data_IF_458032608745
#
_entry.id   IF_458032608745
#
_cell.length_a   1.000
_cell.length_b   1.000
_cell.length_c   1.000
_cell.angle_alpha   90.00
_cell.angle_beta   90.00
_cell.angle_gamma   90.00
#
_symmetry.space_group_name_H-M   'P 1'
#
loop_
_entity.id
_entity.type
_entity.pdbx_description
1 polymer ?
#
# COMPACT_ATOMS: atom_id res chain seq x y z
N UNK A 1 -2.33 32.21 -15.98
CA UNK A 1 -1.27 30.94 -16.16
C UNK A 1 -2.44 29.71 -15.59
N UNK A 2 -2.80 28.62 -16.14
CA UNK A 2 -3.33 27.21 -15.85
C UNK A 2 -1.99 26.72 -14.80
N UNK A 3 -2.04 26.29 -13.59
CA UNK A 3 -0.59 25.63 -12.72
C UNK A 3 -1.20 23.97 -13.13
N UNK A 4 -0.46 23.03 -13.81
CA UNK A 4 -0.96 21.92 -13.79
C UNK A 4 0.40 21.09 -12.81
N UNK A 5 -0.39 20.30 -12.14
CA UNK A 5 0.96 19.85 -11.00
C UNK A 5 0.77 18.54 -11.74
N UNK A 6 2.10 17.95 -11.87
CA UNK A 6 3.02 16.70 -12.48
C UNK A 6 2.66 15.98 -10.76
N UNK A 7 2.29 14.75 -10.71
CA UNK A 7 2.23 13.78 -9.61
C UNK A 7 2.90 12.35 -10.41
N UNK A 8 3.67 11.76 -9.67
CA UNK A 8 4.07 11.00 -10.08
C UNK A 8 4.05 9.91 -9.31
N UNK A 9 3.77 8.59 -9.23
CA UNK A 9 3.56 7.61 -8.77
C UNK A 9 4.16 6.31 -9.29
N UNK A 10 4.59 5.28 -8.08
CA UNK A 10 5.89 4.23 -8.61
C UNK A 10 4.80 3.07 -7.75
N UNK A 11 4.64 1.90 -8.41
CA UNK A 11 4.00 0.60 -8.06
C UNK A 11 5.58 -0.82 -8.57
N UNK A 12 5.79 -1.68 -7.24
CA UNK A 12 6.48 -2.44 -7.76
C UNK A 12 5.93 -4.46 -7.85
N UNK A 13 6.11 -5.06 -8.34
CA UNK A 13 5.68 -6.38 -8.34
C UNK A 13 6.14 -7.11 -7.02
N UNK A 14 5.47 -8.39 -7.13
CA UNK A 14 5.42 -9.30 -6.32
C UNK A 14 7.03 -9.73 -6.28
N UNK A 15 7.19 -10.17 -7.01
CA UNK A 15 8.90 -10.73 -7.32
C UNK A 15 9.73 -9.54 -7.11
N UNK A 16 9.36 -8.34 -7.05
CA UNK A 16 10.73 -7.66 -7.12
C UNK A 16 11.02 -7.57 -5.84
N UNK A 17 12.27 -7.29 -5.70
CA UNK A 17 13.62 -7.50 -4.46
C UNK A 17 13.18 -6.98 -3.09
N UNK A 18 12.35 -5.74 -3.20
CA UNK A 18 12.13 -5.21 -1.75
C UNK A 18 10.61 -5.87 -1.56
N UNK A 19 10.09 -6.44 -2.21
CA UNK A 19 7.95 -6.76 -2.64
C UNK A 19 8.66 -8.40 -2.17
N UNK A 20 9.39 -9.47 -2.42
CA UNK A 20 9.92 -10.74 -1.80
C UNK A 20 10.21 -10.91 -0.50
N UNK A 21 11.32 -9.40 0.35
CA UNK A 21 11.26 -9.36 1.12
C UNK A 21 9.86 -9.31 2.27
N UNK A 22 9.22 -8.12 2.14
CA UNK A 22 7.82 -7.95 2.56
C UNK A 22 7.40 -8.91 2.42
N UNK A 23 6.68 -9.74 1.67
CA UNK A 23 5.81 -11.13 1.86
C UNK A 23 6.71 -12.20 2.46
N UNK A 24 8.20 -12.08 2.34
CA UNK A 24 8.64 -13.54 3.07
C UNK A 24 8.81 -13.24 4.63
N UNK A 25 8.23 -11.77 4.76
CA UNK A 25 7.83 -11.16 6.44
C UNK A 25 7.08 -11.46 6.66
N UNK A 26 5.78 -11.37 6.23
CA UNK A 26 4.43 -11.43 6.42
C UNK A 26 4.18 -13.36 6.27
N UNK A 27 4.62 -14.15 5.68
CA UNK A 27 4.11 -14.95 4.91
C UNK A 27 4.91 -15.95 6.67
N UNK A 28 5.90 -15.49 7.49
CA UNK A 28 6.92 -15.90 8.48
C UNK A 28 5.70 -15.73 9.33
N UNK A 29 5.02 -14.48 9.50
CA UNK A 29 3.87 -13.41 10.48
C UNK A 29 2.71 -14.26 10.28
N UNK A 30 2.41 -14.75 9.45
CA UNK A 30 0.62 -15.57 8.99
C UNK A 30 1.26 -16.87 9.58
N UNK A 31 2.34 -17.68 9.23
CA UNK A 31 2.47 -18.75 10.21
C UNK A 31 2.35 -18.83 11.58
N UNK A 32 3.04 -17.98 11.81
CA UNK A 32 3.26 -17.93 13.70
C UNK A 32 1.89 -17.57 14.23
N UNK A 33 1.08 -16.94 13.77
CA UNK A 33 -0.01 -16.24 14.01
C UNK A 33 -1.19 -17.04 13.61
N UNK A 34 -0.91 -18.63 12.78
CA UNK A 34 -1.74 -19.56 12.42
C UNK A 34 -1.85 -20.37 13.90
N UNK A 35 -0.52 -20.64 14.31
CA UNK A 35 -0.49 -21.24 15.66
C UNK A 35 -0.62 -20.86 16.93
N UNK A 36 0.06 -19.87 17.37
CA UNK A 36 -0.20 -18.74 18.27
C UNK A 36 -0.82 -17.33 17.99
N UNK A 37 -2.07 -17.25 18.11
CA UNK A 37 -2.64 -15.53 17.87
C UNK A 37 -1.72 -14.54 18.24
N UNK A 38 -1.30 -14.95 19.57
CA UNK A 38 -0.79 -13.59 20.32
C UNK A 38 0.47 -13.66 19.76
N UNK A 39 1.28 -14.51 18.96
CA UNK A 39 2.56 -14.73 18.65
C UNK A 39 3.21 -13.27 18.15
N UNK A 40 4.00 -12.98 18.56
CA UNK A 40 4.94 -11.57 17.98
C UNK A 40 6.17 -11.68 17.22
N UNK A 41 6.47 -11.10 16.34
CA UNK A 41 7.15 -11.34 14.88
C UNK A 41 8.14 -10.07 14.49
N UNK A 42 8.90 -9.63 14.27
CA UNK A 42 9.79 -8.79 13.23
C UNK A 42 10.67 -9.44 12.39
N UNK A 43 11.30 -9.26 11.29
CA UNK A 43 12.01 -9.62 10.12
C UNK A 43 12.70 -8.58 9.21
N UNK A 44 13.65 -8.85 9.09
CA UNK A 44 14.49 -8.01 8.15
C UNK A 44 16.11 -9.18 7.31
N UNK A 45 16.06 -8.06 6.36
CA UNK A 45 17.47 -8.96 5.23
C UNK A 45 18.39 -7.84 4.53
N UNK A 46 19.50 -9.11 4.12
CA UNK A 46 20.22 -8.64 2.68
C UNK A 46 20.96 -9.72 2.67
N UNK A 47 20.57 -9.30 0.63
CA UNK A 47 21.61 -11.04 0.43
C UNK A 47 21.66 -12.40 0.31
N UNK A 48 21.26 -12.64 1.67
CA UNK A 48 20.89 -13.74 2.01
C UNK A 48 19.38 -13.90 3.07
N UNK A 49 18.99 -15.48 3.01
CA UNK A 49 17.46 -15.24 3.50
C UNK A 49 17.99 -15.36 4.70
N UNK A 50 17.71 -14.05 5.52
CA UNK A 50 18.36 -14.60 6.85
C UNK A 50 17.18 -13.73 7.59
N UNK A 51 16.45 -14.85 8.42
CA UNK A 51 15.78 -14.28 9.13
C UNK A 51 15.63 -14.31 10.63
N UNK A 52 15.63 -13.24 11.64
CA UNK A 52 16.13 -12.57 12.83
C UNK A 52 14.71 -12.78 13.70
N UNK A 53 14.37 -14.08 14.53
CA UNK A 53 13.75 -13.96 15.21
C UNK A 53 13.64 -13.31 16.79
N UNK A 54 13.18 -11.91 17.04
CA UNK A 54 13.38 -11.60 18.49
C UNK A 54 12.72 -11.72 19.49
N UNK A 55 13.00 -12.16 20.68
CA UNK A 55 11.96 -12.29 22.02
C UNK A 55 11.71 -10.84 22.15
N UNK A 56 10.23 -10.49 22.41
CA UNK A 56 10.20 -9.38 23.29
C UNK A 56 10.48 -9.48 24.62
N UNK A 57 11.78 -7.63 24.33
CA UNK A 57 12.37 -7.09 26.06
C UNK A 57 11.05 -7.08 27.25
N UNK A 58 10.73 -7.87 28.09
CA UNK A 58 10.08 -8.33 29.39
C UNK A 58 9.50 -7.30 30.21
N UNK A 59 10.50 -5.94 29.93
CA UNK A 59 10.16 -5.10 30.26
C UNK A 59 9.45 -3.77 29.64
N UNK A 60 9.65 -3.85 28.47
CA UNK A 60 8.33 -3.27 28.00
C UNK A 60 7.25 -3.54 27.49
N UNK A 61 6.95 -5.00 27.88
CA UNK A 61 5.78 -5.48 27.58
C UNK A 61 5.43 -5.44 29.19
N UNK A 62 5.90 -5.76 30.40
CA UNK A 62 5.55 -4.69 31.63
C UNK A 62 5.16 -3.67 31.35
N UNK A 63 5.45 -2.57 30.91
CA UNK A 63 5.39 -1.06 30.90
C UNK A 63 3.57 -1.18 30.51
N UNK A 64 3.66 -1.92 29.38
CA UNK A 64 2.65 -2.20 28.24
C UNK A 64 0.92 -2.35 28.88
N UNK A 65 1.53 -3.58 29.52
CA UNK A 65 0.12 -4.12 29.36
C UNK A 65 0.02 -4.08 31.39
N UNK A 66 0.77 -3.96 32.19
CA UNK A 66 0.84 -4.44 33.60
C UNK A 66 -0.67 -3.75 33.93
N UNK A 67 -1.13 -4.62 34.80
CA UNK A 67 -2.91 -3.63 35.33
C UNK A 67 -3.82 -3.57 34.63
N UNK A 68 -3.73 -3.27 33.15
CA UNK A 68 -4.36 -2.69 32.28
C UNK A 68 -5.34 -4.10 31.66
N UNK A 69 -6.77 -3.63 31.29
CA UNK A 69 -7.71 -4.70 30.59
C UNK A 69 -6.99 -5.13 29.12
N UNK A 70 -7.21 -5.76 28.24
CA UNK A 70 -7.13 -5.67 27.27
C UNK A 70 -6.98 -4.93 26.28
N UNK A 71 -8.09 -4.39 26.40
CA UNK A 71 -8.38 -3.04 25.26
C UNK A 71 -7.49 -1.72 25.91
N UNK A 72 -6.98 -1.57 27.55
CA UNK A 72 -6.08 -0.51 27.50
C UNK A 72 -5.36 -0.35 27.87
N UNK A 73 -4.70 -1.70 26.96
CA UNK A 73 -3.28 -2.28 27.13
C UNK A 73 -2.18 -0.95 26.16
N UNK A 74 -1.19 -0.58 26.54
CA UNK A 74 -0.61 0.64 25.34
C UNK A 74 0.05 0.57 24.22
N UNK A 75 0.44 1.57 23.47
CA UNK A 75 0.98 1.12 22.49
C UNK A 75 2.78 0.56 23.10
N UNK A 76 3.30 -0.44 22.44
CA UNK A 76 4.88 -0.73 22.71
C UNK A 76 5.98 0.45 21.99
N UNK A 77 5.34 0.89 20.95
CA UNK A 77 6.38 1.76 20.35
C UNK A 77 5.47 3.62 20.14
N UNK A 78 6.21 4.47 20.18
CA UNK A 78 5.94 5.87 19.39
C UNK A 78 6.28 5.84 18.29
N UNK A 79 5.16 6.39 17.73
CA UNK A 79 4.36 6.66 15.96
C UNK A 79 3.48 7.70 15.73
N UNK A 80 4.06 8.01 14.45
CA UNK A 80 2.91 9.15 13.86
C UNK A 80 2.66 8.79 12.80
N UNK A 81 0.94 8.41 12.11
CA UNK A 81 0.39 7.41 12.07
C UNK A 81 -0.37 8.14 10.80
N UNK A 82 -0.94 7.93 9.54
CA UNK A 82 -2.20 8.51 8.88
C UNK A 82 -2.68 7.88 7.75
N UNK A 83 -3.88 7.94 7.93
CA UNK A 83 -5.37 7.87 6.94
C UNK A 83 -5.35 8.85 5.75
N UNK A 84 -5.70 8.19 4.88
CA UNK A 84 -5.86 9.16 3.69
C UNK A 84 -6.90 8.78 2.97
N UNK A 85 -7.84 9.47 2.53
CA UNK A 85 -8.98 8.60 1.24
C UNK A 85 -9.15 9.95 0.86
N UNK A 86 -10.03 9.81 -0.47
CA UNK A 86 -10.11 10.46 -1.78
C UNK A 86 -11.50 10.23 -2.39
N UNK A 87 -12.00 11.40 -3.04
CA UNK A 87 -13.48 10.28 -3.55
C UNK A 87 -13.17 10.78 -5.48
N UNK A 88 -11.53 10.78 -5.41
CA UNK A 88 -11.20 10.48 -7.14
C UNK A 88 -11.16 8.89 -7.67
N UNK A 89 -11.57 8.28 -6.65
CA UNK A 89 -11.71 6.35 -7.43
C UNK A 89 -13.31 6.00 -6.69
N UNK A 90 -13.54 4.92 -7.08
CA UNK A 90 -14.53 4.16 -6.20
C UNK A 90 -13.76 3.75 -4.57
N UNK A 91 -12.83 3.06 -4.89
CA UNK A 91 -12.19 2.54 -3.59
C UNK A 91 -11.88 3.50 -3.08
N UNK A 92 -12.03 5.00 -3.12
CA UNK A 92 -11.42 5.90 -2.05
C UNK A 92 -10.16 6.10 -2.42
N UNK A 93 -9.04 5.98 -3.28
CA UNK A 93 -7.53 6.04 -2.86
C UNK A 93 -7.49 6.93 -4.40
N UNK A 94 -6.02 7.56 -4.14
CA UNK A 94 -5.79 8.37 -5.40
C UNK A 94 -5.64 7.70 -6.77
N UNK A 95 -5.96 8.28 -7.73
CA UNK A 95 -6.17 7.62 -9.28
C UNK A 95 -4.56 7.14 -9.35
N UNK A 96 -4.03 7.91 -9.46
CA UNK A 96 -2.36 7.93 -9.54
C UNK A 96 -1.83 6.53 -9.09
N UNK A 97 -1.92 5.97 -7.65
CA UNK A 97 -1.61 5.00 -7.02
C UNK A 97 -2.44 3.92 -7.36
N UNK A 98 -3.44 4.06 -7.70
CA UNK A 98 -4.63 2.81 -8.12
C UNK A 98 -3.84 2.07 -9.49
N UNK A 99 -3.97 2.94 -9.98
CA UNK A 99 -3.53 2.91 -11.89
C UNK A 99 -2.04 2.13 -11.85
N UNK A 100 -1.02 2.08 -10.84
CA UNK A 100 -0.12 1.53 -10.94
C UNK A 100 -0.07 0.24 -10.22
N UNK A 101 -0.81 0.12 -9.46
CA UNK A 101 -1.22 -0.85 -8.26
C UNK A 101 -2.00 -2.29 -9.90
N UNK A 102 -2.81 -1.16 -10.23
CA UNK A 102 -3.96 -2.30 -11.02
C UNK A 102 -3.49 -2.88 -12.20
N UNK A 103 -2.49 -1.84 -13.00
CA UNK A 103 -1.60 -2.36 -13.81
C UNK A 103 -0.38 -3.33 -13.32
N UNK A 104 0.40 -3.17 -12.20
CA UNK A 104 1.54 -4.01 -11.50
C UNK A 104 0.57 -5.60 -11.29
N UNK A 105 -0.39 -5.79 -10.77
CA UNK A 105 -1.25 -7.16 -10.59
C UNK A 105 -1.98 -7.33 -11.91
N UNK A 106 -1.96 -6.60 -12.81
CA UNK A 106 -3.00 -7.56 -14.45
C UNK A 106 -1.67 -8.47 -15.05
N UNK A 107 -0.17 -7.34 -14.72
CA UNK A 107 0.83 -8.36 -15.13
C UNK A 107 1.07 -9.57 -14.64
N UNK A 108 0.73 -9.74 -13.30
CA UNK A 108 1.00 -10.86 -12.57
C UNK A 108 0.07 -11.92 -13.04
N UNK A 109 -0.96 -11.34 -13.11
CA UNK A 109 -2.59 -12.04 -13.86
C UNK A 109 -1.60 -12.92 -15.25
N UNK A 110 -1.65 -12.10 -15.87
CA UNK A 110 -0.97 -12.09 -17.63
C UNK A 110 0.16 -13.39 -17.20
N UNK A 111 0.80 -13.20 -16.03
CA UNK A 111 2.43 -14.46 -16.18
C UNK A 111 1.68 -15.63 -15.89
N UNK A 112 0.93 -15.40 -14.70
CA UNK A 112 0.74 -16.88 -13.83
C UNK A 112 -0.35 -17.79 -14.44
N UNK A 113 -1.35 -17.29 -15.51
CA UNK A 113 -2.26 -17.76 -16.39
C UNK A 113 -1.86 -18.09 -17.91
N UNK A 114 -0.74 -18.01 -18.38
CA UNK A 114 -0.13 -18.71 -19.21
C UNK A 114 0.25 -17.37 -20.55
N UNK A 115 -0.08 -16.44 -20.79
CA UNK A 115 -0.53 -15.53 -21.46
C UNK A 115 0.81 -14.90 -21.91
N UNK A 116 1.82 -14.63 -20.87
CA UNK A 116 2.84 -13.90 -20.83
C UNK A 116 4.13 -14.80 -20.56
N UNK A 117 4.37 -15.85 -20.98
CA UNK A 117 5.74 -16.83 -20.73
C UNK A 117 7.11 -15.82 -20.63
N UNK A 118 7.09 -15.16 -21.82
CA UNK A 118 8.31 -14.28 -21.73
C UNK A 118 8.98 -13.65 -20.53
N UNK A 119 7.65 -12.86 -19.61
CA UNK A 119 7.79 -12.23 -18.70
C UNK A 119 7.90 -12.60 -17.38
N UNK A 120 9.17 -12.07 -16.91
CA UNK A 120 9.95 -12.33 -15.55
C UNK A 120 9.94 -11.67 -14.65
N UNK A 121 10.09 -12.05 -13.37
CA UNK A 121 9.94 -11.36 -12.02
C UNK A 121 10.52 -9.87 -11.45
N UNK A 122 10.23 -8.99 -11.12
CA UNK A 122 10.96 -7.34 -10.92
C UNK A 122 10.64 -6.70 -11.99
N UNK A 123 9.88 -5.77 -11.64
CA UNK A 123 9.30 -4.53 -12.25
C UNK A 123 9.01 -3.16 -11.56
N UNK A 124 9.01 -2.00 -12.45
CA UNK A 124 8.36 -0.97 -12.13
C UNK A 124 7.44 -0.48 -12.73
N UNK A 125 6.07 0.23 -12.27
CA UNK A 125 5.58 1.69 -13.50
C UNK A 125 5.38 2.19 -12.39
N UNK A 126 5.93 3.72 -13.40
CA UNK A 126 5.19 5.05 -12.96
C UNK A 126 4.44 5.64 -13.90
N UNK A 127 3.57 6.54 -12.98
CA UNK A 127 2.26 7.15 -13.62
C UNK A 127 2.27 8.58 -13.06
N UNK A 128 2.41 9.46 -14.00
CA UNK A 128 1.91 10.78 -14.01
C UNK A 128 0.89 11.79 -14.23
N UNK A 129 -0.05 11.70 -13.44
CA UNK A 129 -1.54 12.73 -14.18
C UNK A 129 -1.26 14.66 -14.01
N UNK A 130 -2.17 14.61 -14.47
CA UNK A 130 -2.67 16.23 -14.33
C UNK A 130 -3.88 16.60 -13.96
N UNK A 131 -3.82 17.24 -12.85
CA UNK A 131 -4.74 17.83 -11.64
C UNK A 131 -5.12 19.36 -12.15
N UNK A 132 -6.41 19.09 -12.43
CA UNK A 132 -7.63 20.61 -12.47
C UNK A 132 -6.62 21.75 -11.52
N UNK A 133 -6.88 23.04 -11.95
CA UNK A 133 -6.53 24.25 -11.31
C UNK A 133 -7.37 24.46 -9.32
N UNK A 134 -6.83 23.47 -8.38
CA UNK A 134 -6.92 23.88 -7.28
C UNK A 134 -7.90 22.55 -6.64
N UNK A 135 -8.18 21.95 -7.55
CA UNK A 135 -8.56 20.87 -7.45
C UNK A 135 -7.78 19.30 -7.58
N UNK A 136 -7.85 18.67 -6.96
CA UNK A 136 -7.09 16.83 -7.36
C UNK A 136 -8.20 16.11 -7.93
N UNK A 137 -8.56 16.77 -9.12
CA UNK A 137 -9.36 16.03 -9.95
C UNK A 137 -8.59 15.45 -11.54
N UNK A 138 -8.43 14.00 -11.32
CA UNK A 138 -7.36 13.80 -12.27
C UNK A 138 -8.15 14.10 -13.70
N UNK A 139 -7.59 14.69 -14.46
CA UNK A 139 -7.85 15.04 -15.76
C UNK A 139 -7.31 13.60 -17.18
N UNK A 140 -5.92 13.79 -17.35
CA UNK A 140 -5.31 12.76 -17.69
C UNK A 140 -4.52 12.20 -16.89
N UNK A 141 -3.89 10.76 -17.61
CA UNK A 141 -2.48 10.52 -17.51
C UNK A 141 -1.83 11.00 -18.53
N UNK A 142 -0.83 12.23 -17.90
CA UNK A 142 0.68 12.77 -18.97
C UNK A 142 1.79 11.93 -19.15
N UNK A 143 1.74 11.00 -18.27
CA UNK A 143 3.37 10.24 -18.25
C UNK A 143 3.21 8.49 -17.80
N UNK A 144 2.96 7.70 -18.45
CA UNK A 144 3.17 6.33 -17.90
C UNK A 144 4.63 5.52 -18.46
N UNK A 145 5.29 4.71 -17.60
CA UNK A 145 6.35 4.27 -17.57
C UNK A 145 6.07 3.35 -17.26
N UNK A 146 6.58 2.15 -17.68
CA UNK A 146 6.48 0.69 -17.40
C UNK A 146 7.64 0.16 -18.26
N UNK A 147 8.78 -0.41 -16.68
CA UNK A 147 9.47 -1.50 -16.99
C UNK A 147 9.54 -2.75 -16.41
N UNK A 148 9.59 -3.90 -17.32
CA UNK A 148 9.45 -4.94 -17.54
C UNK A 148 10.40 -6.26 -17.49
N UNK A 149 11.30 -6.72 -16.26
CA UNK A 149 11.94 -7.73 -16.88
C UNK A 149 11.17 -9.04 -17.88
N UNK A 150 12.27 -9.11 -18.58
CA UNK A 150 11.73 -10.69 -20.24
C UNK A 150 12.97 -11.41 -19.97
N UNK A 151 12.21 -12.13 -20.91
CA UNK A 151 13.15 -13.19 -21.20
C UNK A 151 14.02 -12.83 -22.31
N UNK A 152 15.49 -13.60 -22.70
CA UNK A 152 16.18 -12.85 -23.57
C UNK A 152 15.91 -12.78 -24.88
N UNK A 153 15.02 -13.70 -25.34
CA UNK A 153 14.90 -13.77 -26.92
C UNK A 153 13.46 -13.26 -27.21
N UNK A 154 13.29 -12.09 -26.44
CA UNK A 154 12.24 -11.29 -26.57
C UNK A 154 11.72 -10.20 -27.43
N UNK A 155 12.00 -9.62 -28.53
CA UNK A 155 11.26 -8.88 -29.18
C UNK A 155 10.81 -7.76 -28.71
N UNK A 156 12.07 -6.46 -28.52
CA UNK A 156 11.02 -5.51 -27.51
C UNK A 156 9.53 -4.52 -28.68
N UNK A 157 9.79 -4.62 -30.00
CA UNK A 157 8.37 -4.56 -30.35
C UNK A 157 7.23 -5.25 -29.66
N UNK A 158 7.35 -6.43 -29.70
CA UNK A 158 6.33 -7.50 -28.72
C UNK A 158 5.86 -6.81 -27.81
N UNK A 159 7.06 -6.82 -27.04
CA UNK A 159 6.90 -6.38 -25.28
C UNK A 159 5.80 -5.33 -25.41
N UNK A 160 6.67 -3.72 -26.39
CA UNK A 160 5.85 -2.59 -26.41
C UNK A 160 4.02 -3.01 -26.72
N UNK A 161 4.27 -3.58 -27.88
CA UNK A 161 2.71 -3.59 -28.27
C UNK A 161 1.88 -4.87 -27.39
N UNK A 162 2.19 -5.69 -26.67
CA UNK A 162 1.88 -5.90 -25.55
C UNK A 162 1.37 -5.35 -24.46
N UNK A 163 2.39 -4.67 -23.95
CA UNK A 163 2.17 -3.92 -22.86
C UNK A 163 1.20 -2.92 -22.34
N UNK A 164 0.81 -2.47 -24.27
CA UNK A 164 -0.11 -1.17 -24.65
C UNK A 164 -1.35 -1.60 -24.75
N UNK A 165 -1.48 -3.08 -25.48
CA UNK A 165 -2.80 -3.57 -25.84
C UNK A 165 -3.34 -4.52 -24.35
N UNK A 166 -2.86 -4.97 -24.22
CA UNK A 166 -3.15 -6.08 -22.80
C UNK A 166 -3.00 -5.37 -21.66
N UNK A 167 -1.85 -4.39 -21.41
CA UNK A 167 -2.21 -3.58 -19.93
C UNK A 167 -2.57 -2.09 -19.86
N UNK A 168 -2.21 -1.24 -21.04
CA UNK A 168 -2.89 -0.10 -21.24
C UNK A 168 -3.85 0.28 -21.22
N UNK A 169 -4.32 -0.13 -22.49
CA UNK A 169 -5.69 0.30 -22.73
C UNK A 169 -6.71 -0.96 -21.96
N UNK A 170 -6.31 -1.61 -21.33
CA UNK A 170 -7.21 -3.05 -20.52
C UNK A 170 -7.13 -2.14 -18.84
N UNK A 171 -6.64 -1.43 -18.76
CA UNK A 171 -6.42 -1.02 -17.16
C UNK A 171 -6.51 0.76 -17.18
N UNK A 172 -6.37 1.21 -18.14
CA UNK A 172 -6.59 2.60 -17.48
C UNK A 172 -7.46 3.01 -18.29
N UNK A 173 -8.94 3.68 -18.01
CA UNK A 173 -9.68 4.18 -18.34
C UNK A 173 -9.59 5.22 -19.51
N UNK A 174 -10.12 5.07 -20.89
CA UNK A 174 -9.96 5.65 -22.19
C UNK A 174 -10.01 7.44 -21.87
N UNK A 175 -10.83 7.46 -20.79
CA UNK A 175 -11.15 9.21 -20.52
C UNK A 175 -10.00 9.58 -19.98
N UNK A 176 -8.89 9.05 -19.65
CA UNK A 176 -7.80 9.09 -19.32
C UNK A 176 -6.67 9.35 -20.43
N UNK A 177 -6.87 9.29 -20.89
CA UNK A 177 -6.13 8.35 -22.23
C UNK A 177 -5.91 9.63 -23.51
N UNK A 178 -5.40 10.40 -24.41
CA UNK A 178 -4.87 10.86 -24.84
C UNK A 178 -4.10 10.73 -26.17
N UNK A 179 -3.90 11.82 -27.19
CA UNK A 179 -2.87 11.82 -28.25
C UNK A 179 -2.06 13.01 -27.49
N UNK A 180 -1.78 13.55 -26.46
CA UNK A 180 -0.89 14.40 -25.73
C UNK A 180 -0.39 12.80 -24.31
N UNK A 181 -0.74 11.93 -24.48
CA UNK A 181 -0.33 10.84 -23.19
C UNK A 181 1.13 10.41 -23.88
N UNK A 182 2.30 10.19 -22.92
CA UNK A 182 3.20 10.03 -23.53
C UNK A 182 3.75 8.67 -22.72
N UNK A 183 4.18 7.64 -23.63
CA UNK A 183 4.40 6.27 -23.40
C UNK A 183 5.69 5.71 -23.64
N UNK A 184 6.24 5.40 -22.18
CA UNK A 184 8.01 4.93 -22.15
C UNK A 184 7.47 3.24 -21.70
N UNK A 185 7.26 2.75 -22.77
CA UNK A 185 7.05 1.42 -22.81
C UNK A 185 8.39 0.02 -22.88
N UNK A 186 8.84 -0.24 -21.53
CA UNK A 186 10.56 -0.32 -21.95
C UNK A 186 11.39 -0.10 -22.39
N UNK A 187 11.38 1.95 -21.64
CA UNK A 187 12.40 2.55 -22.11
C UNK A 187 14.06 2.13 -21.91
N UNK A 188 14.74 1.29 -21.46
CA UNK A 188 15.71 0.76 -21.47
C UNK A 188 15.73 -0.33 -22.58
N UNK A 189 15.16 -0.20 -23.16
CA UNK A 189 15.46 -1.94 -24.09
C UNK A 189 15.28 -3.15 -24.17
N UNK A 190 16.00 -3.38 -22.74
CA UNK A 190 16.24 -4.22 -22.71
C UNK A 190 16.59 -4.73 -20.96
N UNK A 191 15.64 -5.66 -20.22
CA UNK A 191 16.10 -5.89 -18.86
C UNK A 191 16.03 -7.29 -18.96
N UNK A 192 16.50 -7.86 -18.73
CA UNK A 192 17.05 -9.00 -18.72
C UNK A 192 17.71 -9.74 -17.27
N UNK A 193 18.36 -9.28 -17.00
CA UNK A 193 19.12 -9.70 -15.07
C UNK A 193 18.11 -8.83 -14.41
N UNK A 194 17.48 -9.57 -13.68
CA UNK A 194 16.83 -8.63 -12.29
C UNK A 194 16.80 -9.73 -11.07
N UNK A 195 15.39 -8.89 -9.89
CA UNK A 195 15.32 -9.47 -8.52
C UNK A 195 16.45 -9.81 -8.00
N UNK A 196 16.76 -10.26 -7.41
CA UNK A 196 17.72 -10.47 -5.79
C UNK A 196 19.09 -10.51 -6.35
N UNK A 197 19.29 -10.64 -7.70
CA UNK A 197 20.57 -11.00 -8.03
C UNK A 197 21.36 -9.68 -8.66
N UNK A 198 20.10 -8.74 -8.95
CA UNK A 198 20.90 -7.44 -9.09
C UNK A 198 20.63 -6.70 -8.62
N UNK A 199 19.53 -6.60 -7.51
CA UNK A 199 19.65 -5.88 -6.43
C UNK A 199 19.25 -6.14 -4.94
N UNK A 200 19.91 -5.52 -3.77
CA UNK A 200 19.66 -6.41 -2.33
C UNK A 200 17.75 -5.65 -2.10
N UNK A 201 17.11 -6.20 -1.63
CA UNK A 201 15.79 -5.58 -1.20
C UNK A 201 16.08 -5.83 0.46
N UNK A 202 15.47 -5.26 1.40
CA UNK A 202 14.96 -5.21 2.66
C UNK A 202 13.39 -4.78 2.70
N UNK A 203 12.84 -5.97 3.84
CA UNK A 203 11.56 -5.32 4.11
C UNK A 203 11.36 -3.95 4.70
N UNK A 204 9.92 -3.55 4.28
CA UNK A 204 9.90 -2.23 4.90
C UNK A 204 10.77 -0.76 4.64
N UNK A 205 11.33 -1.22 2.64
CA UNK A 205 11.62 -0.29 1.91
C UNK A 205 10.46 0.78 0.68
N UNK A 206 9.47 0.00 0.93
CA UNK A 206 8.62 0.60 0.17
C UNK A 206 7.01 1.12 0.72
N UNK A 207 7.64 1.93 1.64
CA UNK A 207 6.49 2.16 2.61
C UNK A 207 5.84 3.39 2.07
N UNK A 208 5.82 4.08 0.88
CA UNK A 208 5.45 4.73 0.33
C UNK A 208 4.12 4.68 -0.57
N UNK A 209 4.43 2.97 -0.67
CA UNK A 209 3.37 2.41 -1.12
C UNK A 209 1.81 1.99 -0.85
N UNK A 210 1.83 2.91 0.27
CA UNK A 210 0.05 3.04 0.87
C UNK A 210 -0.55 4.25 -0.20
N UNK A 211 -0.58 5.62 0.27
CA UNK A 211 -1.38 6.15 -0.54
C UNK A 211 -0.46 7.04 -2.34
N UNK A 212 1.20 6.44 -2.31
CA UNK A 212 1.94 7.00 -3.18
C UNK A 212 2.36 8.09 -3.05
N UNK A 213 2.52 8.69 -1.40
CA UNK A 213 2.70 10.13 -1.55
C UNK A 213 1.91 10.80 -1.38
N UNK A 214 0.62 10.93 -1.64
CA UNK A 214 -0.78 11.19 -1.34
C UNK A 214 -0.40 11.21 0.23
N UNK A 215 -1.11 12.01 0.51
CA UNK A 215 -1.80 12.52 1.92
C UNK A 215 -0.07 12.70 3.02
N UNK A 216 0.42 11.71 3.55
CA UNK A 216 1.47 12.07 4.46
C UNK A 216 1.82 9.94 4.64
N UNK A 217 2.72 10.38 5.77
CA UNK A 217 3.44 8.91 6.02
C UNK A 217 4.12 9.32 7.29
N UNK A 218 4.24 7.76 8.01
CA UNK A 218 4.50 8.17 9.35
C UNK A 218 6.36 7.47 9.51
N UNK A 219 6.35 6.80 8.42
CA UNK A 219 7.59 6.18 8.92
C UNK A 219 8.15 4.88 9.35
N UNK A 220 6.96 3.98 9.76
CA UNK A 220 7.00 2.97 10.16
C UNK A 220 6.23 2.09 9.10
N UNK A 221 7.67 1.04 8.75
CA UNK A 221 6.77 -0.33 7.64
C UNK A 221 5.91 -1.10 7.99
N UNK A 222 4.95 -1.98 7.55
CA UNK A 222 4.11 -3.26 8.08
C UNK A 222 4.55 -3.86 8.19
N UNK A 223 5.20 -4.67 6.85
CA UNK A 223 5.58 -6.25 6.71
C UNK A 223 6.42 -6.49 7.72
N UNK A 224 5.86 -7.75 7.89
CA UNK A 224 6.79 -8.59 9.26
C UNK A 224 6.70 -8.26 10.92
N UNK A 225 5.45 -7.24 11.10
CA UNK A 225 4.97 -6.95 11.89
C UNK A 225 3.55 -7.03 12.73
N UNK A 226 3.09 -7.71 13.96
CA UNK A 226 2.51 -8.27 14.77
C UNK A 226 1.10 -7.14 14.72
N UNK A 227 0.38 -7.34 14.91
CA UNK A 227 -0.87 -6.17 15.09
C UNK A 227 -0.92 -5.19 16.56
N UNK A 228 0.02 -5.86 17.37
CA UNK A 228 0.36 -4.89 18.86
C UNK A 228 1.48 -3.80 18.18
N UNK A 229 2.23 -4.04 16.68
CA UNK A 229 2.74 -2.68 16.58
C UNK A 229 2.28 -2.08 15.76
N UNK A 230 2.04 -0.56 16.42
CA UNK A 230 0.99 0.61 15.99
C UNK A 230 1.36 0.98 15.04
N UNK A 231 2.31 0.78 13.90
CA UNK A 231 2.70 1.29 12.81
C UNK A 231 1.34 0.59 11.55
N UNK A 232 1.12 -0.85 12.06
CA UNK A 232 0.72 -1.35 11.17
C UNK A 232 -0.67 -1.28 11.40
N UNK A 233 -1.36 -1.98 12.59
CA UNK A 233 -2.84 -1.60 13.42
C UNK A 233 -3.21 -0.50 13.36
N UNK A 234 -2.83 0.71 13.98
CA UNK A 234 -3.27 1.96 13.73
C UNK A 234 -3.59 2.54 12.25
N UNK A 235 -2.32 2.13 11.11
CA UNK A 235 -2.55 2.67 10.10
C UNK A 235 -3.69 2.27 9.48
N UNK A 236 -4.22 0.64 9.71
CA UNK A 236 -5.02 0.25 8.93
C UNK A 236 -6.74 1.11 9.67
N UNK A 237 -6.51 0.93 11.03
CA UNK A 237 -7.51 1.85 11.86
C UNK A 237 -7.93 3.54 11.31
N UNK A 238 -6.44 3.83 11.06
CA UNK A 238 -6.82 5.58 10.31
C UNK A 238 -7.14 4.89 8.83
N UNK A 239 -6.71 4.58 8.10
CA UNK A 239 -7.20 4.41 6.32
C UNK A 239 -9.02 4.10 6.98
N UNK A 240 -9.57 3.09 7.78
CA UNK A 240 -11.16 2.54 7.71
C UNK A 240 -11.48 4.08 8.20
N UNK A 241 -11.32 4.68 8.99
CA UNK A 241 -11.93 6.27 9.33
C UNK A 241 -11.69 6.63 8.23
N UNK A 242 -11.02 7.45 7.76
CA UNK A 242 -10.68 8.00 6.24
C UNK A 242 -11.68 7.65 5.15
N UNK A 243 -11.96 6.61 4.70
CA UNK A 243 -12.80 6.08 3.81
C UNK A 243 -14.53 5.61 4.54
N UNK A 244 -14.39 5.49 5.51
CA UNK A 244 -15.59 5.77 5.85
C UNK A 244 -16.25 7.10 6.21
N UNK A 245 -15.17 8.34 6.52
CA UNK A 245 -15.46 9.46 6.18
C UNK A 245 -15.68 10.27 4.90
N UNK A 246 -14.80 9.69 3.66
CA UNK A 246 -15.53 9.94 2.65
C UNK A 246 -16.79 9.27 2.12
N UNK A 247 -16.68 7.99 2.52
CA UNK A 247 -18.33 7.21 1.77
C UNK A 247 -19.36 7.77 2.57
N UNK A 248 -19.27 8.77 3.49
CA UNK A 248 -20.40 9.20 4.10
C UNK A 248 -20.57 10.56 3.86
N UNK A 249 -20.06 10.90 2.30
CA UNK A 249 -20.05 12.17 1.84
C UNK A 249 -19.97 13.19 2.88
N UNK A 250 -19.34 13.23 3.95
CA UNK A 250 -18.87 14.20 5.00
C UNK A 250 -17.43 15.19 4.38
N UNK A 251 -16.94 14.12 3.47
CA UNK A 251 -15.73 15.12 2.81
C UNK A 251 -15.64 14.61 1.64
N UNK A 252 -15.27 15.35 0.56
CA UNK A 252 -14.32 14.82 -0.73
C UNK A 252 -13.32 14.15 -0.59
N UNK A 253 -12.22 14.43 0.46
CA UNK A 253 -10.49 14.46 0.84
C UNK A 253 -10.90 14.75 2.43
N UNK A 254 -9.54 13.33 2.91
CA UNK A 254 -9.38 13.86 4.28
C UNK A 254 -7.91 12.90 4.48
N UNK A 255 -7.38 13.59 5.75
CA UNK A 255 -5.83 13.19 6.09
C UNK A 255 -5.95 13.12 7.47
N UNK A 256 -6.11 11.77 8.21
CA UNK A 256 -6.05 11.69 9.48
C UNK A 256 -4.91 11.86 10.21
N UNK A 257 -4.26 11.87 11.17
CA UNK A 257 -3.30 11.90 11.74
C UNK A 257 -3.18 10.93 13.16
N UNK A 258 -2.98 10.01 13.53
CA UNK A 258 -3.31 9.35 14.58
C UNK A 258 -1.82 9.35 15.19
N UNK A 259 -1.66 9.62 16.42
CA UNK A 259 -0.30 9.59 17.58
C UNK A 259 -0.77 8.30 18.57
N UNK A 260 0.48 8.16 19.15
CA UNK A 260 0.37 7.04 20.33
C UNK A 260 -0.90 7.32 21.48
N UNK A 261 -1.35 8.47 21.56
CA UNK A 261 -2.13 9.08 22.61
C UNK A 261 -2.99 10.00 21.93
N UNK A 262 -3.07 10.50 20.77
CA UNK A 262 -3.97 11.81 20.31
C UNK A 262 -4.48 11.29 18.79
N UNK A 263 -5.36 11.82 18.19
CA UNK A 263 -5.75 11.99 16.78
C UNK A 263 -6.25 13.42 16.16
N UNK A 264 -5.53 14.05 15.08
CA UNK A 264 -5.73 15.28 14.78
C UNK A 264 -6.60 15.47 13.40
N UNK A 265 -7.76 15.80 13.57
CA UNK A 265 -8.81 16.53 12.39
C UNK A 265 -9.95 17.73 12.81
N UNK A 266 -10.37 18.05 11.61
CA UNK A 266 -11.42 19.20 12.16
C UNK A 266 -12.05 18.79 13.25
N UNK A 267 -12.72 19.82 14.11
CA UNK A 267 -13.15 19.73 15.28
C UNK A 267 -14.42 19.06 15.20
N UNK A 268 -15.11 19.62 13.53
CA UNK A 268 -16.41 18.67 13.29
C UNK A 268 -16.12 17.38 12.93
N UNK A 269 -15.52 17.24 12.30
CA UNK A 269 -14.76 15.64 12.09
C UNK A 269 -14.86 14.65 13.35
N UNK A 270 -13.93 15.20 13.70
CA UNK A 270 -13.55 14.50 15.41
C UNK A 270 -14.45 14.11 16.49
N UNK A 271 -16.00 14.89 16.40
CA UNK A 271 -16.54 13.96 17.14
C UNK A 271 -18.00 12.85 16.20
N UNK A 272 -17.65 13.03 15.21
CA UNK A 272 -18.44 12.13 14.19
C UNK A 272 -17.39 10.51 14.63
N UNK A 273 -16.09 10.89 14.21
CA UNK A 273 -14.80 9.78 14.34
C UNK A 273 -15.26 9.26 15.60
N UNK A 274 -15.04 10.47 16.73
CA UNK A 274 -15.11 9.46 18.38
C UNK A 274 -16.51 8.59 18.86
N UNK A 275 -17.47 9.36 18.61
CA UNK A 275 -18.81 8.35 18.26
C UNK A 275 -18.59 7.22 17.76
N UNK A 276 -18.41 6.70 16.53
CA UNK A 276 -18.36 6.02 16.05
C UNK A 276 -17.16 4.54 15.65
N UNK A 277 -16.11 5.04 16.31
CA UNK A 277 -14.73 4.63 16.26
C UNK A 277 -13.94 4.29 17.95
N UNK A 278 -13.74 3.11 18.21
CA UNK A 278 -12.86 2.50 19.22
C UNK A 278 -11.21 2.56 19.19
N UNK A 279 -10.94 3.70 19.29
CA UNK A 279 -9.25 4.31 19.26
C UNK A 279 -8.62 3.42 20.31
N UNK A 280 -8.86 2.95 20.99
CA UNK A 280 -8.38 2.35 22.14
C UNK A 280 -7.26 0.95 21.32
N UNK A 281 -6.42 1.12 21.56
CA UNK A 281 -5.02 -0.28 21.20
C UNK A 281 -5.48 -1.52 21.15
N UNK A 282 -6.04 -2.02 22.26
CA UNK A 282 -6.71 -3.75 22.17
C UNK A 282 -7.64 -3.27 21.63
N UNK A 283 -8.68 -2.46 20.97
CA UNK A 283 -9.46 -2.63 20.08
C UNK A 283 -9.33 -2.53 18.70
N UNK A 284 -8.20 -1.88 18.16
CA UNK A 284 -7.78 -1.44 17.03
C UNK A 284 -6.68 -3.02 16.69
N UNK A 285 -6.00 -3.40 17.37
CA UNK A 285 -5.60 -4.73 17.51
C UNK A 285 -6.51 -5.70 16.84
N UNK A 286 -7.77 -5.84 18.36
CA UNK A 286 -8.85 -7.03 17.81
C UNK A 286 -9.70 -6.41 15.91
N UNK A 287 -9.21 -5.73 15.69
CA UNK A 287 -10.18 -5.36 14.16
C UNK A 287 -9.00 -5.61 13.09
N UNK A 288 -7.62 -5.51 13.42
CA UNK A 288 -6.19 -6.06 12.44
C UNK A 288 -6.87 -7.51 12.48
N UNK A 289 -7.09 -8.44 11.85
CA UNK A 289 -7.80 -9.97 11.68
C UNK A 289 -5.77 -10.46 10.83
N UNK A 290 -5.69 -11.47 11.11
CA UNK A 290 -4.64 -12.08 10.78
C UNK A 290 -4.34 -12.77 8.93
N UNK A 291 -4.22 -11.61 8.47
CA UNK A 291 -4.20 -11.73 6.89
C UNK A 291 -3.03 -10.70 6.56
N UNK A 292 -1.80 -11.13 6.49
CA UNK A 292 -0.96 -10.20 6.48
C UNK A 292 -0.16 -10.53 5.37
N UNK A 293 0.20 -11.64 4.53
CA UNK A 293 0.97 -11.89 3.13
C UNK A 293 0.52 -11.62 1.93
N UNK A 294 -1.01 -11.42 1.72
CA UNK A 294 -1.65 -10.92 0.98
C UNK A 294 -1.69 -9.47 0.41
N UNK A 295 -1.87 -8.50 1.25
CA UNK A 295 -1.22 -7.30 1.29
C UNK A 295 0.05 -6.44 1.61
N UNK A 296 0.76 -7.43 1.55
CA UNK A 296 2.30 -7.65 1.35
C UNK A 296 2.42 -6.50 -0.28
N UNK A 297 1.96 -7.02 -1.21
CA UNK A 297 2.01 -6.68 -2.60
C UNK A 297 0.72 -5.84 -3.00
N UNK A 298 0.89 -5.02 -3.84
CA UNK A 298 -0.46 -4.28 -4.59
C UNK A 298 -0.89 -3.35 -3.70
N UNK A 299 -0.67 -3.16 -3.04
CA UNK A 299 -0.91 -1.94 -1.77
C UNK A 299 -1.46 -2.58 -0.72
N UNK A 300 -1.46 -2.04 0.47
CA UNK A 300 -2.45 -2.83 1.72
C UNK A 300 -3.56 -2.15 1.77
N UNK A 301 -4.18 -0.69 1.04
CA UNK A 301 -5.44 0.18 0.87
C UNK A 301 -5.66 0.11 -0.77
N UNK A 302 -7.01 0.22 -1.01
CA UNK A 302 -8.02 0.37 -1.74
C UNK A 302 -8.61 -1.02 -2.53
N UNK A 303 -8.95 -1.86 -1.33
CA UNK A 303 -8.76 -3.15 -2.16
C UNK A 303 -9.91 -3.71 -0.67
N UNK A 304 -11.38 -4.45 -1.77
CA UNK A 304 -12.15 -4.41 -0.82
C UNK A 304 -12.25 -5.66 0.22
N UNK A 305 -11.32 -7.04 -0.40
CA UNK A 305 -11.17 -7.78 0.78
C UNK A 305 -10.92 -7.63 2.34
N UNK A 306 -9.95 -6.63 2.37
CA UNK A 306 -9.81 -6.28 3.82
C UNK A 306 -10.75 -5.71 4.35
N UNK A 307 -10.92 -5.62 6.02
CA UNK A 307 -11.85 -5.41 6.81
C UNK A 307 -11.51 -3.98 7.18
N UNK A 308 -10.07 -3.35 7.69
CA UNK A 308 -10.32 -2.10 6.86
C UNK A 308 -10.24 -1.08 5.99
N UNK A 309 -11.01 -1.85 4.52
CA UNK A 309 -11.70 -1.32 3.35
C UNK A 309 -13.12 -1.13 3.26
N UNK A 310 -13.94 -1.85 4.62
CA UNK A 310 -14.95 -2.07 4.21
C UNK A 310 -15.75 -0.84 5.20
N UNK A 311 -16.08 0.25 4.29
CA UNK A 311 -16.46 1.48 5.19
C UNK A 311 -17.93 1.41 6.41
N UNK A 312 -17.43 2.16 7.40
CA UNK A 312 -18.28 2.14 8.48
C UNK A 312 -19.56 2.92 8.30
N UNK A 313 -20.96 2.51 8.35
CA UNK A 313 -22.33 3.02 8.17
C UNK A 313 -21.98 4.16 10.18
N UNK A 314 -21.94 5.81 9.56
CA UNK A 314 -21.57 6.40 10.41
C UNK A 314 -22.77 7.31 11.10
N UNK A 315 -23.01 7.45 12.55
CA UNK A 315 -24.26 8.12 13.28
C UNK A 315 -23.62 9.85 13.08
N UNK A 316 -23.97 10.45 12.75
CA UNK A 316 -23.78 12.19 12.56
C UNK A 316 -24.93 12.81 12.83
#
# INVERSE_FOLDING_TARGET
>A
SVLLKLIFQDAFEDLFHYKICDQISDAVLDAHLSFDPDAKVCVAKTGMILLYYQQICKEIKHAVSHGKSNDDVGAEDQGLIFGYATDETEECMPLSVLLVHKTTASRKTLKWNGTWLWLRPGRKTQVCNVDSNGTVEPIQVYTLVISVHHALNTPLQQIQKELMEKVVKEIIPEKYLDEGTIYHLLPSEKFVEGGPKSDPGLTGRKIIGTYGGWGSHGGGAFSGKDPSKVDCSAAYAAQWITKSLVKADLCKRVLTQVRSSSCNLSVSLWNIVWKNFDLRFGAIIRFAKPIYQNPACYGHFGREEYTWEIPKKLLY
#
